data_IF_563239778432
#
_entry.id   IF_563239778432
#
_cell.length_a   1.000
_cell.length_b   1.000
_cell.length_c   1.000
_cell.angle_alpha   90.00
_cell.angle_beta   90.00
_cell.angle_gamma   90.00
#
_symmetry.space_group_name_H-M   'P 1'
#
loop_
_entity.id
_entity.type
_entity.pdbx_description
1 polymer ?
#
# COMPACT_ATOMS: atom_id res chain seq x y z
N UNK A 1 -63.14 38.70 7.89
CA UNK A 1 -62.10 38.45 9.22
C UNK A 1 -61.47 39.73 9.15
N UNK A 2 -61.55 40.23 10.56
CA UNK A 2 -60.81 41.62 10.92
C UNK A 2 -59.52 41.00 11.35
N UNK A 3 -58.19 41.87 10.77
CA UNK A 3 -56.90 41.36 11.01
C UNK A 3 -56.40 41.79 12.26
N UNK A 4 -57.01 43.02 12.98
CA UNK A 4 -56.69 42.90 14.06
C UNK A 4 -57.13 41.89 15.03
N UNK A 5 -58.20 40.91 15.25
CA UNK A 5 -59.04 40.37 16.13
C UNK A 5 -57.85 39.14 15.77
N UNK A 6 -57.54 38.73 14.49
CA UNK A 6 -56.79 37.33 14.31
C UNK A 6 -55.43 36.98 14.69
N UNK A 7 -54.73 38.91 14.87
CA UNK A 7 -53.75 38.76 15.42
C UNK A 7 -53.52 39.26 16.26
N UNK A 8 -54.68 39.25 17.70
CA UNK A 8 -54.67 39.49 18.62
C UNK A 8 -54.97 38.07 19.59
N UNK A 9 -55.58 37.43 18.70
CA UNK A 9 -56.04 35.95 19.03
C UNK A 9 -54.47 35.07 19.14
N UNK A 10 -53.95 35.01 17.71
CA UNK A 10 -52.52 34.73 17.55
C UNK A 10 -51.70 34.95 18.52
N UNK A 11 -51.05 36.48 18.77
CA UNK A 11 -50.29 36.95 19.97
C UNK A 11 -50.59 36.34 21.30
N UNK A 12 -51.97 36.04 21.90
CA UNK A 12 -52.73 35.65 23.01
C UNK A 12 -52.07 34.19 23.41
N UNK A 13 -52.68 33.62 21.71
CA UNK A 13 -52.12 31.93 21.90
C UNK A 13 -50.78 31.79 21.88
N UNK A 14 -49.97 32.42 21.71
CA UNK A 14 -48.06 32.38 21.45
C UNK A 14 -47.75 32.58 23.01
N UNK A 15 -48.24 33.79 23.69
CA UNK A 15 -48.21 34.38 24.78
C UNK A 15 -48.43 32.73 25.53
N UNK A 16 -49.48 32.55 25.77
CA UNK A 16 -49.93 31.15 26.52
C UNK A 16 -49.27 29.56 26.23
N UNK A 17 -48.97 29.98 25.16
CA UNK A 17 -47.59 28.50 24.31
C UNK A 17 -46.50 28.60 25.02
N UNK A 18 -46.13 30.24 25.01
CA UNK A 18 -44.77 30.40 25.38
C UNK A 18 -44.56 29.88 27.15
N UNK A 19 -43.69 29.24 27.14
CA UNK A 19 -43.28 28.27 28.21
C UNK A 19 -43.69 27.46 28.72
N UNK A 20 -44.85 26.84 28.05
CA UNK A 20 -45.33 25.55 28.79
C UNK A 20 -44.17 24.61 28.56
N UNK A 21 -44.03 24.38 27.11
CA UNK A 21 -43.17 23.01 26.89
C UNK A 21 -42.01 23.27 27.90
N UNK A 22 -41.39 24.10 28.16
CA UNK A 22 -40.19 24.09 29.28
C UNK A 22 -40.97 24.25 30.61
N UNK A 23 -41.81 24.51 30.72
CA UNK A 23 -42.52 24.31 32.30
C UNK A 23 -42.60 22.43 32.55
N UNK A 24 -43.10 21.89 31.41
CA UNK A 24 -43.35 20.37 31.74
C UNK A 24 -41.80 19.85 31.65
N UNK A 25 -41.15 20.38 31.45
CA UNK A 25 -39.54 19.95 31.84
C UNK A 25 -38.83 20.13 32.90
N UNK A 26 -39.32 21.45 33.53
CA UNK A 26 -38.11 22.11 34.91
C UNK A 26 -38.57 20.53 35.32
N UNK A 27 -39.19 19.62 35.59
CA UNK A 27 -39.26 18.69 36.65
C UNK A 27 -39.03 17.27 36.40
N UNK A 28 -38.35 17.06 35.21
CA UNK A 28 -38.06 15.93 34.45
C UNK A 28 -36.65 15.18 35.31
N UNK A 29 -36.74 14.47 36.06
CA UNK A 29 -35.12 13.88 36.45
C UNK A 29 -34.98 12.61 36.07
N UNK A 30 -34.08 12.22 35.44
CA UNK A 30 -33.58 11.53 34.55
C UNK A 30 -33.30 9.99 35.42
N UNK A 31 -32.63 10.49 36.08
CA UNK A 31 -32.93 9.21 37.55
C UNK A 31 -34.13 8.64 38.01
N UNK A 32 -35.34 9.41 37.73
CA UNK A 32 -36.92 9.22 38.16
C UNK A 32 -37.39 8.55 37.06
N UNK A 33 -36.78 8.92 35.78
CA UNK A 33 -38.15 8.68 34.75
C UNK A 33 -37.52 7.63 33.53
N UNK A 34 -35.99 7.25 33.75
CA UNK A 34 -35.39 6.75 32.86
C UNK A 34 -34.53 5.70 33.06
N UNK A 35 -35.31 4.26 33.04
CA UNK A 35 -34.37 3.22 33.02
C UNK A 35 -33.02 3.31 32.77
N UNK A 36 -32.09 2.78 33.98
CA UNK A 36 -30.74 2.68 33.37
C UNK A 36 -29.72 3.82 33.18
N UNK A 37 -30.93 5.37 33.72
CA UNK A 37 -30.05 6.18 33.66
C UNK A 37 -28.75 6.78 34.50
N UNK A 38 -27.83 7.27 33.90
CA UNK A 38 -26.68 7.65 35.11
C UNK A 38 -26.17 9.12 34.55
N UNK A 39 -25.85 9.84 35.11
CA UNK A 39 -25.07 11.37 34.95
C UNK A 39 -23.67 10.92 34.26
N UNK A 40 -23.22 9.79 34.41
CA UNK A 40 -21.75 9.76 33.93
C UNK A 40 -21.55 7.93 33.84
N UNK A 41 -22.24 7.66 32.43
CA UNK A 41 -22.50 6.19 31.53
C UNK A 41 -20.47 6.06 31.58
N UNK A 42 -20.37 5.20 31.69
CA UNK A 42 -18.32 4.39 31.58
C UNK A 42 -18.34 5.15 30.27
N UNK A 43 -18.98 5.10 28.82
CA UNK A 43 -19.11 5.28 28.01
C UNK A 43 -18.35 7.60 28.12
N UNK A 44 -18.57 7.75 29.07
CA UNK A 44 -17.91 9.30 29.13
C UNK A 44 -16.92 9.13 28.82
N UNK A 45 -15.72 8.31 28.60
CA UNK A 45 -14.10 8.33 29.13
C UNK A 45 -13.89 8.46 27.57
N UNK A 46 -14.76 8.20 26.60
CA UNK A 46 -14.39 8.13 24.85
C UNK A 46 -15.42 9.61 24.83
N UNK A 47 -15.81 10.23 25.24
CA UNK A 47 -16.43 11.81 24.70
C UNK A 47 -15.99 12.74 25.79
N UNK A 48 -14.44 13.36 24.76
CA UNK A 48 -13.78 14.40 24.96
C UNK A 48 -14.65 16.03 24.77
N UNK A 49 -15.67 15.88 24.33
CA UNK A 49 -16.50 17.56 23.96
C UNK A 49 -15.80 17.87 22.15
N UNK A 50 -16.18 19.21 22.32
CA UNK A 50 -15.85 19.46 20.94
C UNK A 50 -14.40 19.88 20.30
N UNK A 51 -13.67 20.05 21.51
CA UNK A 51 -12.62 20.50 21.32
C UNK A 51 -11.61 19.36 21.31
N UNK A 52 -12.08 18.12 21.74
CA UNK A 52 -11.39 16.53 21.79
C UNK A 52 -10.57 16.51 20.57
N UNK A 53 -9.41 16.54 20.31
CA UNK A 53 -8.77 16.37 19.05
C UNK A 53 -7.94 14.96 18.55
N UNK A 54 -8.64 13.89 19.98
CA UNK A 54 -8.56 12.55 20.13
C UNK A 54 -8.91 11.39 20.48
N UNK A 55 -9.26 10.44 19.91
CA UNK A 55 -9.74 8.78 20.68
C UNK A 55 -8.78 8.45 21.14
N UNK A 56 -7.91 8.81 22.59
CA UNK A 56 -6.88 8.08 23.19
C UNK A 56 -7.60 7.20 23.72
N UNK A 57 -8.70 7.45 25.16
CA UNK A 57 -9.09 6.42 25.93
C UNK A 57 -9.51 5.11 24.86
N UNK A 58 -10.18 5.56 23.99
CA UNK A 58 -10.85 4.15 22.94
C UNK A 58 -9.47 3.34 22.36
N UNK A 59 -8.73 3.96 21.84
CA UNK A 59 -7.45 3.78 21.21
C UNK A 59 -6.36 2.80 22.38
N UNK A 60 -6.31 3.00 23.66
CA UNK A 60 -6.16 2.59 25.27
C UNK A 60 -6.55 1.42 25.22
N UNK A 61 -8.04 1.14 25.15
CA UNK A 61 -8.95 0.08 25.49
C UNK A 61 -8.88 -0.83 24.34
N UNK A 62 -9.23 -0.64 22.82
CA UNK A 62 -8.44 -1.26 22.24
C UNK A 62 -7.17 -1.69 22.10
N UNK A 63 -6.07 -1.04 22.69
CA UNK A 63 -4.66 -1.72 22.44
C UNK A 63 -4.77 -2.45 23.59
N UNK A 64 -5.95 -2.73 24.86
CA UNK A 64 -5.34 -3.56 26.29
C UNK A 64 -6.67 -4.81 25.40
N UNK A 65 -7.35 -4.97 24.86
CA UNK A 65 -8.26 -5.48 24.17
C UNK A 65 -7.42 -6.57 23.71
N UNK A 66 -6.32 -5.99 22.54
CA UNK A 66 -5.73 -6.93 21.60
C UNK A 66 -4.71 -7.61 22.66
N UNK A 67 -4.44 -6.94 22.99
CA UNK A 67 -2.91 -7.20 24.17
C UNK A 67 -3.66 -8.34 25.36
N UNK A 68 -4.99 -8.15 25.77
CA UNK A 68 -5.34 -9.21 27.03
C UNK A 68 -6.16 -10.35 27.06
N UNK A 69 -7.30 -9.92 25.58
CA UNK A 69 -8.22 -10.40 25.21
C UNK A 69 -8.03 -11.61 24.85
N UNK A 70 -9.00 -12.52 24.38
CA UNK A 70 -8.61 -13.93 24.33
C UNK A 70 -8.77 -13.96 23.05
N UNK A 71 -8.88 -12.82 22.07
CA UNK A 71 -9.36 -12.79 20.23
C UNK A 71 -7.71 -12.42 19.99
N UNK A 72 -7.03 -11.43 20.89
CA UNK A 72 -5.32 -10.92 21.02
C UNK A 72 -4.36 -11.84 21.03
N UNK A 73 -5.08 -12.83 22.56
CA UNK A 73 -4.02 -14.45 22.26
C UNK A 73 -4.12 -15.37 22.02
N UNK A 74 -5.05 -15.45 20.82
CA UNK A 74 -5.53 -16.91 19.70
C UNK A 74 -4.36 -15.95 18.39
N UNK A 75 -4.62 -14.65 17.95
CA UNK A 75 -4.14 -14.03 16.54
C UNK A 75 -2.60 -14.52 17.36
N UNK A 76 -1.64 -14.16 18.32
CA UNK A 76 -0.77 -14.33 18.94
C UNK A 76 0.05 -15.68 18.88
N UNK A 77 -0.74 -16.64 19.67
CA UNK A 77 -0.91 -18.11 19.48
C UNK A 77 -0.61 -18.54 18.43
N UNK A 78 -1.33 -18.64 17.50
CA UNK A 78 -1.61 -18.95 15.65
C UNK A 78 -0.38 -18.85 15.31
N UNK A 79 0.12 -17.44 15.73
CA UNK A 79 1.43 -17.13 14.71
C UNK A 79 2.89 -17.75 15.81
N UNK A 80 2.77 -17.69 17.23
CA UNK A 80 4.09 -18.30 17.76
C UNK A 80 3.67 -20.09 17.84
N UNK A 81 2.29 -20.34 17.55
CA UNK A 81 2.54 -22.59 17.36
C UNK A 81 2.10 -22.60 15.77
N UNK A 82 2.42 -21.84 14.98
CA UNK A 82 2.71 -22.15 13.53
C UNK A 82 3.72 -23.07 13.23
N UNK A 83 3.25 -24.35 12.48
CA UNK A 83 4.12 -25.24 12.10
C UNK A 83 5.02 -24.15 10.92
N UNK A 84 6.54 -24.61 11.34
CA UNK A 84 7.67 -24.46 10.25
C UNK A 84 7.28 -24.24 8.91
N UNK A 85 7.44 -23.64 8.09
CA UNK A 85 7.14 -23.92 6.78
C UNK A 85 8.13 -24.40 6.00
N UNK A 86 7.63 -26.15 5.63
CA UNK A 86 8.35 -26.82 5.46
C UNK A 86 8.95 -26.63 3.80
N UNK A 87 9.92 -26.24 3.77
CA UNK A 87 10.86 -26.02 2.33
C UNK A 87 10.65 -27.79 1.67
N UNK A 88 9.99 -27.58 0.48
CA UNK A 88 9.85 -29.10 -0.29
C UNK A 88 11.33 -28.76 -0.55
N UNK A 89 11.96 -30.56 -0.15
CA UNK A 89 12.86 -31.31 -0.63
C UNK A 89 13.08 -31.65 -2.19
N UNK A 90 11.84 -31.68 -3.24
CA UNK A 90 11.57 -31.51 -4.26
C UNK A 90 11.56 -30.29 -5.00
N UNK A 91 11.16 -29.30 -4.30
CA UNK A 91 11.37 -27.76 -4.76
C UNK A 91 12.80 -27.52 -6.21
N UNK A 92 12.04 -27.39 -7.24
CA UNK A 92 13.75 -27.16 -8.53
C UNK A 92 14.72 -26.54 -8.36
N UNK A 93 14.62 -25.73 -7.52
CA UNK A 93 16.03 -25.17 -7.82
C UNK A 93 16.84 -25.69 -5.97
N UNK A 94 16.45 -26.74 -5.47
CA UNK A 94 17.00 -27.80 -4.26
C UNK A 94 17.63 -29.00 -4.69
N UNK A 95 16.27 -29.58 -6.11
CA UNK A 95 16.58 -30.51 -6.94
C UNK A 95 17.92 -30.20 -7.99
N UNK A 96 18.27 -29.02 -8.26
CA UNK A 96 18.94 -28.55 -9.51
C UNK A 96 20.61 -28.39 -8.27
N UNK A 97 20.36 -27.98 -7.11
CA UNK A 97 21.23 -27.66 -6.51
C UNK A 97 22.00 -29.13 -6.26
N UNK A 98 21.39 -29.89 -6.29
CA UNK A 98 21.47 -31.59 -5.46
C UNK A 98 22.10 -32.33 -6.87
N UNK A 99 21.74 -31.76 -7.71
CA UNK A 99 22.08 -32.56 -9.50
C UNK A 99 23.11 -31.39 -9.70
N UNK A 100 23.62 -30.81 -8.94
CA UNK A 100 24.56 -29.71 -9.38
C UNK A 100 25.95 -30.52 -8.46
N UNK A 101 25.77 -30.70 -7.07
CA UNK A 101 26.34 -31.16 -6.16
C UNK A 101 26.88 -32.66 -6.46
N UNK A 102 25.79 -33.55 -7.07
CA UNK A 102 26.25 -34.88 -7.66
C UNK A 102 26.70 -35.10 -9.15
N UNK A 103 26.58 -33.98 -9.66
CA UNK A 103 27.67 -33.76 -11.01
C UNK A 103 29.01 -33.00 -10.63
N UNK A 104 29.32 -32.49 -9.51
CA UNK A 104 30.14 -31.42 -9.37
C UNK A 104 31.87 -32.20 -10.18
N UNK A 105 31.86 -33.42 -9.88
CA UNK A 105 32.99 -34.21 -10.12
C UNK A 105 32.99 -34.20 -12.07
N UNK A 106 31.57 -33.94 -12.78
CA UNK A 106 32.01 -33.61 -14.24
C UNK A 106 31.68 -32.42 -14.25
N UNK A 107 31.24 -31.34 -13.80
CA UNK A 107 31.13 -29.88 -13.70
C UNK A 107 32.73 -29.23 -13.70
N UNK A 108 33.50 -29.87 -12.81
CA UNK A 108 34.66 -29.28 -12.19
C UNK A 108 35.56 -29.93 -14.00
N UNK A 109 35.16 -30.79 -14.41
CA UNK A 109 35.36 -31.43 -15.55
C UNK A 109 36.59 -32.38 -14.59
N UNK A 110 37.74 -33.28 -14.94
CA UNK A 110 38.22 -34.54 -14.11
C UNK A 110 40.00 -33.34 -14.55
N UNK A 111 39.68 -32.09 -14.62
CA UNK A 111 40.91 -30.80 -14.89
C UNK A 111 41.53 -30.86 -13.22
N UNK A 112 41.42 -31.38 -12.01
CA UNK A 112 42.79 -31.46 -11.11
C UNK A 112 43.25 -32.69 -11.45
N UNK A 113 44.70 -32.76 -11.33
CA UNK A 113 45.57 -33.72 -11.84
C UNK A 113 45.06 -34.64 -10.62
N UNK A 114 44.86 -35.91 -11.36
CA UNK A 114 44.45 -37.43 -10.35
C UNK A 114 45.80 -36.98 -8.86
N UNK A 115 45.64 -36.30 -7.75
CA UNK A 115 46.78 -36.44 -6.70
C UNK A 115 46.29 -37.75 -6.42
N UNK A 116 47.26 -38.65 -7.22
CA UNK A 116 47.64 -39.71 -6.51
C UNK A 116 49.06 -39.45 -5.59
N UNK A 117 48.94 -39.87 -4.40
CA UNK A 117 49.83 -40.20 -3.43
C UNK A 117 51.44 -41.04 -3.82
N UNK A 118 52.03 -40.30 -4.41
CA UNK A 118 53.55 -40.91 -4.73
C UNK A 118 54.62 -41.26 -3.81
N UNK A 119 55.54 -42.05 -3.67
CA UNK A 119 56.55 -42.06 -2.66
C UNK A 119 57.71 -41.29 -3.47
N UNK A 120 57.93 -40.30 -3.12
CA UNK A 120 59.28 -39.39 -4.18
C UNK A 120 60.39 -40.13 -3.22
N UNK A 121 61.25 -40.84 -3.50
CA UNK A 121 62.47 -41.02 -3.04
C UNK A 121 63.50 -39.70 -3.59
N UNK A 122 63.86 -38.69 -3.17
CA UNK A 122 64.88 -37.62 -3.31
C UNK A 122 66.06 -37.95 -3.00
N UNK A 123 67.13 -38.27 -3.99
CA UNK A 123 68.25 -38.30 -3.42
C UNK A 123 68.96 -36.56 -3.81
N UNK A 124 69.20 -35.99 -2.66
CA UNK A 124 70.02 -34.74 -2.51
C UNK A 124 71.15 -34.64 -3.28
N UNK A 125 71.13 -33.84 -4.55
CA UNK A 125 72.07 -33.53 -5.31
C UNK A 125 72.96 -32.56 -5.10
N UNK A 126 73.70 -31.67 -4.66
CA UNK A 126 74.10 -30.22 -4.16
C UNK A 126 75.13 -30.23 -5.51
N UNK A 127 74.53 -28.72 -6.56
CA UNK A 127 75.29 -28.13 -7.43
C UNK A 127 75.94 -26.71 -7.20
N UNK A 128 77.01 -27.05 -7.34
CA UNK A 128 78.36 -25.95 -7.42
C UNK A 128 77.86 -24.95 -9.05
N UNK A 129 78.20 -23.53 -8.46
CA UNK A 129 77.53 -22.70 -9.39
C UNK A 129 79.28 -21.97 -9.86
N UNK A 130 78.68 -22.06 -11.58
CA UNK A 130 79.90 -21.40 -11.87
C UNK A 130 78.96 -19.86 -12.62
N UNK A 131 79.30 -18.88 -12.21
CA UNK A 131 78.95 -17.36 -12.93
C UNK A 131 79.59 -17.30 -14.39
N UNK A 132 78.18 -17.11 -15.03
CA UNK A 132 78.23 -16.39 -15.95
C UNK A 132 78.12 -14.88 -16.09
N UNK A 133 78.96 -14.00 -16.88
CA UNK A 133 78.85 -12.68 -17.95
C UNK A 133 77.90 -11.42 -17.64
N UNK A 134 78.29 -10.48 -17.50
CA UNK A 134 77.62 -9.52 -17.06
C UNK A 134 77.14 -8.59 -17.73
N UNK A 135 76.89 -8.78 -19.56
CA UNK A 135 76.21 -8.31 -20.16
C UNK A 135 75.47 -8.82 -21.32
N UNK A 136 74.58 -9.01 -20.36
CA UNK A 136 72.82 -8.68 -21.39
C UNK A 136 72.28 -8.13 -20.62
N UNK A 137 72.11 -6.63 -21.03
CA UNK A 137 70.52 -6.04 -20.40
C UNK A 137 69.26 -6.44 -21.61
N UNK A 138 68.83 -7.46 -20.94
CA UNK A 138 67.14 -7.76 -21.46
C UNK A 138 66.31 -6.93 -20.68
N UNK A 139 65.46 -5.79 -21.11
CA UNK A 139 64.69 -5.21 -20.92
C UNK A 139 63.41 -6.02 -21.25
N UNK A 140 62.77 -6.42 -20.04
CA UNK A 140 61.31 -6.99 -20.10
C UNK A 140 59.85 -5.70 -19.94
N UNK A 141 59.63 -5.42 -21.24
CA UNK A 141 58.57 -4.86 -21.28
C UNK A 141 57.33 -5.29 -20.62
N UNK A 142 56.63 -4.87 -19.45
CA UNK A 142 55.37 -5.53 -19.71
C UNK A 142 54.26 -4.48 -20.00
N UNK A 143 53.97 -4.84 -20.94
CA UNK A 143 52.67 -4.07 -21.52
C UNK A 143 51.31 -4.42 -21.15
N UNK A 144 50.57 -3.71 -20.44
CA UNK A 144 49.64 -4.01 -19.69
C UNK A 144 48.40 -3.01 -20.37
N UNK A 145 47.39 -3.71 -20.62
CA UNK A 145 46.51 -2.84 -21.27
C UNK A 145 45.16 -3.33 -20.75
N UNK A 146 43.93 -2.07 -20.46
CA UNK A 146 42.95 -2.31 -19.81
C UNK A 146 41.94 -2.79 -20.92
N UNK A 147 41.39 -3.79 -20.50
CA UNK A 147 39.83 -4.38 -21.17
C UNK A 147 38.91 -4.07 -20.38
N UNK A 148 37.95 -3.27 -20.64
CA UNK A 148 37.01 -3.19 -20.71
C UNK A 148 35.81 -4.07 -20.88
N UNK A 149 35.35 -4.29 -19.94
CA UNK A 149 34.59 -6.15 -19.60
C UNK A 149 32.74 -5.72 -19.49
N UNK A 150 32.68 -4.61 -20.56
CA UNK A 150 31.12 -3.91 -20.18
C UNK A 150 30.18 -4.68 -19.96
N UNK A 151 29.42 -5.43 -19.34
CA UNK A 151 28.34 -5.91 -19.01
C UNK A 151 27.01 -5.38 -19.27
N UNK A 152 26.15 -5.37 -20.82
CA UNK A 152 25.29 -4.28 -20.42
C UNK A 152 24.05 -4.96 -19.78
N UNK A 153 23.59 -4.52 -18.62
CA UNK A 153 22.83 -5.33 -17.37
C UNK A 153 21.22 -4.53 -17.84
N UNK A 154 20.01 -5.54 -18.48
CA UNK A 154 18.98 -4.92 -18.87
C UNK A 154 18.24 -4.90 -16.99
N UNK A 155 17.70 -4.07 -16.62
CA UNK A 155 16.92 -3.74 -15.36
C UNK A 155 15.73 -2.67 -15.63
N UNK A 156 14.95 -3.99 -15.22
CA UNK A 156 13.26 -3.34 -15.10
C UNK A 156 13.15 -2.20 -14.42
N UNK A 157 12.71 -0.65 -15.35
CA UNK A 157 12.27 0.36 -14.54
C UNK A 157 11.14 0.88 -14.35
N UNK A 158 10.36 1.00 -14.02
CA UNK A 158 8.77 1.30 -13.60
C UNK A 158 8.76 2.94 -13.78
N UNK A 159 8.07 3.74 -14.88
CA UNK A 159 7.72 4.87 -14.89
C UNK A 159 6.20 5.51 -14.98
N UNK A 160 6.05 6.61 -13.91
CA UNK A 160 4.88 7.54 -14.23
C UNK A 160 5.14 8.15 -15.03
N UNK A 161 3.45 8.20 -15.79
CA UNK A 161 3.45 8.99 -17.15
C UNK A 161 2.04 9.28 -17.03
N UNK A 162 2.18 10.81 -17.30
CA UNK A 162 1.12 11.71 -16.59
C UNK A 162 0.35 12.16 -18.13
N UNK A 163 -0.74 11.51 -18.06
CA UNK A 163 -1.43 12.05 -19.69
C UNK A 163 -2.73 13.13 -19.15
N UNK A 164 -2.67 14.35 -19.85
CA UNK A 164 -3.78 14.85 -20.04
C UNK A 164 -5.25 14.50 -20.73
N UNK A 165 -6.47 14.35 -19.97
CA UNK A 165 -7.54 14.20 -20.76
C UNK A 165 -8.39 15.32 -21.12
N UNK A 166 -8.90 15.09 -22.04
CA UNK A 166 -9.50 16.40 -22.82
C UNK A 166 -10.83 16.28 -23.12
N UNK A 167 -11.89 16.70 -22.29
CA UNK A 167 -13.68 17.24 -22.15
C UNK A 167 -14.43 17.47 -23.92
N UNK A 168 -14.84 16.24 -24.11
CA UNK A 168 -15.75 16.75 -25.29
C UNK A 168 -17.16 16.86 -24.93
N UNK A 169 -17.24 18.08 -25.26
CA UNK A 169 -18.96 18.44 -24.69
C UNK A 169 -20.17 17.52 -25.39
N UNK A 170 -19.92 17.22 -26.67
CA UNK A 170 -20.73 16.40 -27.19
C UNK A 170 -20.79 15.05 -27.28
N UNK A 171 -19.68 14.27 -26.26
CA UNK A 171 -20.13 12.95 -25.78
C UNK A 171 -19.95 12.60 -24.50
N UNK A 172 -19.97 14.10 -23.76
CA UNK A 172 -19.67 14.35 -22.35
C UNK A 172 -18.83 13.18 -21.54
N UNK A 173 -17.36 13.26 -22.43
CA UNK A 173 -16.68 12.31 -21.91
C UNK A 173 -14.63 13.01 -22.17
N UNK A 174 -14.07 12.24 -20.79
CA UNK A 174 -12.91 12.78 -20.83
C UNK A 174 -12.13 12.13 -21.98
N UNK A 175 -11.33 11.87 -22.67
CA UNK A 175 -10.43 11.18 -23.60
C UNK A 175 -9.03 11.58 -23.31
N UNK A 176 -8.15 10.24 -23.79
CA UNK A 176 -6.68 10.91 -23.86
C UNK A 176 -6.14 9.54 -24.50
N UNK A 177 -4.65 9.63 -24.69
CA UNK A 177 -3.94 8.70 -25.30
C UNK A 177 -2.95 8.37 -24.22
N UNK A 178 -2.32 6.94 -24.04
CA UNK A 178 -1.36 6.86 -23.20
C UNK A 178 -0.66 5.18 -24.12
N UNK A 179 0.61 5.60 -24.18
CA UNK A 179 1.60 5.08 -25.07
C UNK A 179 2.13 3.75 -24.49
N UNK A 180 1.82 2.61 -24.16
CA UNK A 180 2.61 2.16 -23.45
C UNK A 180 4.05 1.41 -24.55
N UNK A 181 5.46 0.99 -24.07
CA UNK A 181 5.94 0.73 -24.81
C UNK A 181 5.88 -1.09 -25.13
N UNK A 182 6.67 -1.34 -25.97
CA UNK A 182 5.86 -2.81 -26.88
C UNK A 182 6.77 -4.09 -25.61
N UNK A 183 7.74 -3.52 -24.56
CA UNK A 183 7.64 -4.79 -23.95
C UNK A 183 7.44 -4.26 -22.21
N UNK A 184 6.91 -3.16 -22.23
CA UNK A 184 6.20 -2.43 -21.03
C UNK A 184 4.88 -3.07 -20.74
N UNK A 185 4.49 -3.18 -18.91
CA UNK A 185 3.19 -3.40 -19.03
C UNK A 185 2.67 -2.62 -18.24
N UNK A 186 1.28 -2.02 -17.88
CA UNK A 186 0.48 -0.71 -17.17
C UNK A 186 0.31 -1.63 -15.87
N UNK A 187 0.89 -0.65 -14.38
CA UNK A 187 1.02 -1.32 -13.27
C UNK A 187 -0.15 -0.83 -12.74
N UNK A 188 -0.61 0.45 -12.83
CA UNK A 188 -1.60 0.90 -12.10
C UNK A 188 -2.24 2.18 -13.33
N UNK A 189 -2.87 2.93 -12.51
CA UNK A 189 -3.43 4.12 -13.60
C UNK A 189 -4.38 4.56 -12.08
N UNK A 190 -3.95 6.00 -12.07
CA UNK A 190 -4.82 6.70 -11.52
C UNK A 190 -5.14 7.83 -11.88
N UNK A 191 -6.62 8.68 -11.40
CA UNK A 191 -6.93 9.61 -12.06
C UNK A 191 -6.97 10.37 -11.33
N UNK A 192 -6.22 11.39 -11.09
CA UNK A 192 -6.17 12.33 -10.40
C UNK A 192 -6.86 14.24 -10.76
N UNK A 193 -8.28 14.23 -10.28
CA UNK A 193 -9.01 15.07 -10.41
C UNK A 193 -8.96 16.75 -9.75
N UNK A 194 -8.16 17.47 -10.15
CA UNK A 194 -8.27 18.84 -9.55
C UNK A 194 -8.64 19.83 -10.44
N UNK A 195 -9.34 20.53 -9.87
CA UNK A 195 -11.27 19.97 -9.29
C UNK A 195 -11.87 19.40 -10.27
N UNK A 196 -12.42 18.44 -10.70
CA UNK A 196 -13.35 17.67 -11.79
C UNK A 196 -14.31 18.71 -11.78
N UNK A 197 -14.44 19.48 -12.91
CA UNK A 197 -15.76 19.70 -13.16
C UNK A 197 -16.65 19.21 -13.64
N UNK A 198 -17.86 19.01 -12.95
CA UNK A 198 -18.84 18.01 -12.83
C UNK A 198 -19.73 18.61 -13.98
N UNK A 199 -20.10 18.31 -14.75
CA UNK A 199 -20.99 18.43 -15.89
C UNK A 199 -21.83 19.55 -15.10
N UNK A 200 -22.00 20.72 -15.14
CA UNK A 200 -23.62 20.90 -14.73
C UNK A 200 -24.31 20.98 -15.48
N UNK A 201 -25.47 19.88 -15.53
CA UNK A 201 -26.57 19.83 -16.27
C UNK A 201 -27.26 20.42 -14.90
N UNK A 202 -28.41 20.93 -16.11
CA UNK A 202 -29.53 21.32 -15.16
C UNK A 202 -30.14 20.95 -14.31
N UNK A 203 -29.61 19.43 -13.92
CA UNK A 203 -30.72 18.51 -12.94
C UNK A 203 -29.85 18.65 -11.61
N UNK A 204 -28.94 19.11 -11.76
CA UNK A 204 -27.92 19.68 -10.36
C UNK A 204 -28.10 20.84 -9.68
N UNK A 205 -29.34 21.55 -10.35
CA UNK A 205 -29.19 23.19 -9.98
C UNK A 205 -30.17 23.09 -8.91
N UNK A 206 -30.19 22.94 -7.93
CA UNK A 206 -30.24 22.93 -6.56
C UNK A 206 -29.75 23.35 -5.52
N UNK A 207 -29.06 24.16 -4.78
CA UNK A 207 -28.52 24.46 -3.94
C UNK A 207 -29.19 23.35 -2.18
N UNK A 208 -28.06 22.20 -1.88
CA UNK A 208 -28.61 21.71 -1.22
C UNK A 208 -29.00 20.19 -1.33
N UNK A 209 -29.42 20.01 -2.74
CA UNK A 209 -29.94 18.63 -2.95
C UNK A 209 -29.04 18.07 -4.62
N UNK A 210 -27.97 17.41 -4.46
CA UNK A 210 -27.65 15.97 -4.88
C UNK A 210 -28.69 15.34 -4.85
N UNK A 211 -29.38 15.18 -6.14
CA UNK A 211 -30.21 13.80 -6.38
C UNK A 211 -29.62 13.03 -6.71
N UNK A 212 -29.91 11.54 -6.49
CA UNK A 212 -29.39 10.64 -6.69
C UNK A 212 -29.28 10.30 -8.66
N UNK A 213 -30.00 10.88 -9.27
CA UNK A 213 -29.65 11.10 -10.99
C UNK A 213 -28.65 12.13 -11.53
N UNK A 214 -28.13 12.79 -10.18
CA UNK A 214 -27.04 13.42 -10.66
C UNK A 214 -25.76 12.26 -9.94
N UNK A 215 -25.57 11.85 -9.07
CA UNK A 215 -25.07 10.66 -9.22
C UNK A 215 -24.72 10.19 -10.06
N UNK A 216 -25.83 9.21 -10.96
CA UNK A 216 -26.02 8.52 -11.83
C UNK A 216 -25.55 8.96 -13.06
N UNK A 217 -24.99 10.54 -13.75
CA UNK A 217 -24.65 11.09 -14.68
C UNK A 217 -22.73 11.10 -14.25
N UNK A 218 -22.08 10.68 -12.85
CA UNK A 218 -20.82 10.66 -12.60
C UNK A 218 -20.74 9.13 -12.58
N UNK A 219 -21.14 8.59 -13.77
CA UNK A 219 -21.01 6.91 -13.75
C UNK A 219 -19.38 6.73 -14.58
N UNK A 220 -18.28 7.40 -13.58
CA UNK A 220 -16.67 7.26 -14.20
C UNK A 220 -16.01 5.26 -14.71
N UNK A 221 -16.42 5.06 -15.63
CA UNK A 221 -16.50 3.96 -16.41
C UNK A 221 -14.56 4.54 -17.07
N UNK A 222 -14.05 3.80 -16.27
CA UNK A 222 -12.52 3.96 -17.52
C UNK A 222 -11.99 2.45 -18.24
N UNK A 223 -12.37 3.06 -19.68
CA UNK A 223 -11.45 2.07 -20.81
C UNK A 223 -10.81 2.42 -20.67
N UNK A 224 -10.20 0.43 -20.68
CA UNK A 224 -8.37 0.36 -21.15
C UNK A 224 -8.79 -0.78 -21.84
N UNK A 225 -7.82 -0.23 -23.17
CA UNK A 225 -8.07 -2.00 -23.86
C UNK A 225 -8.88 -2.33 -24.51
N UNK A 226 -10.23 -1.60 -24.55
CA UNK A 226 -11.85 -2.39 -24.72
C UNK A 226 -12.28 -3.16 -23.55
N UNK A 227 -11.32 -3.03 -22.38
CA UNK A 227 -12.44 -3.25 -21.35
C UNK A 227 -12.68 -1.84 -20.57
N UNK A 228 -14.07 -1.96 -19.76
CA UNK A 228 -14.59 -1.21 -19.13
C UNK A 228 -15.03 -1.53 -17.46
N UNK A 229 -14.02 -0.92 -16.60
CA UNK A 229 -13.64 -0.84 -15.49
C UNK A 229 -14.40 0.14 -14.55
N UNK A 230 -15.71 -0.35 -13.63
CA UNK A 230 -15.59 0.74 -12.84
C UNK A 230 -15.00 1.65 -11.42
N UNK A 231 -14.70 2.85 -11.48
CA UNK A 231 -14.37 3.28 -10.51
C UNK A 231 -15.09 4.25 -9.49
N UNK A 232 -14.95 4.02 -8.29
CA UNK A 232 -15.75 4.80 -7.17
C UNK A 232 -15.15 6.46 -6.81
N UNK A 233 -15.88 6.92 -7.22
CA UNK A 233 -15.71 8.33 -6.91
C UNK A 233 -15.81 8.83 -5.80
N UNK A 234 -14.94 8.82 -4.81
CA UNK A 234 -14.96 9.22 -2.96
C UNK A 234 -15.02 10.32 -2.67
#
# INVERSE_FOLDING_TARGET
ADSGSDYKAGSDFAKQVQGNGLNSLKNFSGEQNLPGYTDSPDQTKYYGGVTASGDSSLKSDSALEFSQGDTGKAITESFTNRPPDQISQDAPFIQAAKDTESRADSIVGDTGQSCTAQVVNRSEFTNHTCERDLQVENFCTREATLKDNATTQKVNRTYQQVVTLNYARNTRQWSGNLTIPTNGRLLNASVDGEPLVIPWIEECDSEGKVRDSCKSAVSESLTLFERTFPIDVI
#
